data_IF_986398385502
#
_entry.id   IF_986398385502
#
_cell.length_a   1.000
_cell.length_b   1.000
_cell.length_c   1.000
_cell.angle_alpha   90.00
_cell.angle_beta   90.00
_cell.angle_gamma   90.00
#
_symmetry.space_group_name_H-M   'P 1'
#
loop_
_entity.id
_entity.type
_entity.pdbx_description
1 polymer ?
#
# COMPACT_ATOMS: atom_id res chain seq x y z
N UNK A 1 -17.65 1.13 -0.36
CA UNK A 1 -17.39 0.84 -1.67
C UNK A 1 -16.89 -0.44 -1.81
N UNK A 2 -15.54 -0.57 -1.82
CA UNK A 2 -15.16 -1.94 -2.34
C UNK A 2 -14.61 -2.84 -1.08
N UNK A 3 -15.13 -4.22 -1.38
CA UNK A 3 -14.84 -5.18 -0.43
C UNK A 3 -13.63 -5.63 -0.15
N UNK A 4 -13.30 -5.44 -0.96
CA UNK A 4 -11.65 -5.97 -1.19
C UNK A 4 -10.94 -5.52 -2.19
N UNK A 5 -9.29 -5.45 -2.64
CA UNK A 5 -8.76 -5.64 -3.48
C UNK A 5 -6.77 -6.20 -3.11
N UNK A 6 -7.07 -7.18 -4.35
CA UNK A 6 -5.71 -8.08 -4.23
C UNK A 6 -4.57 -7.53 -5.31
N UNK A 7 -3.56 -7.48 -4.67
CA UNK A 7 -2.45 -7.18 -5.35
C UNK A 7 -1.54 -8.15 -5.68
N UNK A 8 -1.01 -8.97 -6.91
CA UNK A 8 -0.20 -9.70 -7.09
C UNK A 8 1.14 -9.46 -6.74
N UNK A 9 1.69 -10.66 -6.50
CA UNK A 9 3.15 -10.95 -6.03
C UNK A 9 3.84 -11.96 -6.87
N UNK A 10 5.50 -11.87 -6.76
CA UNK A 10 5.89 -13.03 -7.42
C UNK A 10 6.48 -13.77 -6.14
N UNK A 11 7.03 -13.59 -5.18
CA UNK A 11 8.09 -13.82 -3.89
C UNK A 11 7.65 -13.62 -2.58
N UNK A 12 6.25 -14.15 -2.10
CA UNK A 12 5.60 -13.89 -1.34
C UNK A 12 6.64 -13.51 0.44
N UNK A 13 7.45 -14.37 0.36
CA UNK A 13 8.39 -13.35 1.62
C UNK A 13 8.86 -12.45 1.52
N UNK A 14 9.23 -11.69 0.35
CA UNK A 14 9.58 -10.76 -0.19
C UNK A 14 8.81 -9.62 0.21
N UNK A 15 7.77 -10.07 -0.79
CA UNK A 15 6.53 -9.73 -0.23
C UNK A 15 6.04 -8.78 1.19
N UNK A 16 6.14 -9.91 1.66
CA UNK A 16 6.07 -9.65 3.72
C UNK A 16 6.90 -8.80 4.06
N UNK A 17 8.43 -9.14 3.56
CA UNK A 17 8.91 -8.48 3.89
C UNK A 17 8.66 -6.35 4.24
N UNK A 18 8.03 -6.15 2.48
CA UNK A 18 8.21 -5.14 2.54
C UNK A 18 6.39 -4.46 2.92
N UNK A 19 5.16 -5.52 2.85
CA UNK A 19 4.13 -4.96 3.35
C UNK A 19 3.57 -5.00 4.70
N UNK A 20 4.28 -6.51 5.42
CA UNK A 20 3.96 -6.15 6.83
C UNK A 20 4.82 -5.02 7.16
N UNK A 21 5.53 -4.02 7.55
CA UNK A 21 5.89 -2.95 7.89
C UNK A 21 5.19 -1.87 7.54
N UNK A 22 4.85 -1.54 6.27
CA UNK A 22 4.11 -0.70 5.66
C UNK A 22 2.65 -0.93 5.91
N UNK A 23 1.76 -1.71 6.08
CA UNK A 23 0.83 -1.82 7.01
C UNK A 23 0.38 -1.22 8.19
N UNK A 24 1.41 -1.70 8.86
CA UNK A 24 1.71 -1.52 10.50
C UNK A 24 2.13 0.02 10.43
N UNK A 25 2.81 0.91 9.67
CA UNK A 25 2.95 2.04 9.68
C UNK A 25 1.55 3.12 9.42
N UNK A 26 0.49 2.20 8.34
CA UNK A 26 -0.66 2.46 8.17
C UNK A 26 -1.60 2.83 9.55
N UNK A 27 -1.39 1.93 10.53
CA UNK A 27 -2.26 1.37 11.43
C UNK A 27 -3.74 1.04 10.80
N UNK A 28 -3.01 -0.30 9.72
CA UNK A 28 -4.04 -1.43 9.36
C UNK A 28 -3.81 -2.79 10.50
N UNK A 29 -4.66 -3.18 10.73
CA UNK A 29 -4.28 -4.56 11.21
C UNK A 29 -4.12 -5.75 10.35
N UNK A 30 -3.56 -6.84 10.56
CA UNK A 30 -3.54 -8.00 9.92
C UNK A 30 -4.14 -9.00 10.16
N UNK A 31 -5.43 -9.25 9.13
CA UNK A 31 -6.49 -10.29 9.48
C UNK A 31 -5.94 -11.64 9.34
N UNK A 32 -5.12 -12.18 8.43
CA UNK A 32 -4.33 -13.50 8.23
C UNK A 32 -3.34 -13.36 7.26
N UNK A 33 -2.53 -14.24 7.48
CA UNK A 33 -1.08 -14.73 6.71
C UNK A 33 -0.98 -16.03 6.42
N UNK A 34 -1.22 -16.60 5.62
CA UNK A 34 -1.34 -18.03 5.27
C UNK A 34 0.06 -17.89 3.87
N UNK A 35 0.99 -18.75 4.38
CA UNK A 35 2.19 -19.01 3.66
C UNK A 35 1.90 -20.44 2.60
N UNK A 36 0.90 -20.44 2.91
CA UNK A 36 0.85 -22.50 2.15
C UNK A 36 -0.34 -21.60 0.89
N UNK A 37 -1.37 -20.78 0.76
CA UNK A 37 -1.68 -20.39 -0.28
C UNK A 37 -1.34 -19.40 -1.32
N UNK A 38 0.44 -18.55 -1.22
CA UNK A 38 0.19 -17.98 -0.40
C UNK A 38 -0.55 -16.60 -0.28
N UNK A 39 -1.13 -15.67 0.76
CA UNK A 39 -1.55 -14.68 0.95
C UNK A 39 -1.68 -14.28 2.14
N UNK A 40 -1.79 -12.84 2.63
CA UNK A 40 -2.01 -11.78 3.33
C UNK A 40 -2.87 -10.72 3.18
N UNK A 41 -3.86 -10.47 4.25
CA UNK A 41 -4.42 -9.43 3.99
C UNK A 41 -4.39 -8.58 5.62
N UNK A 42 -5.15 -7.24 4.79
CA UNK A 42 -5.24 -6.13 6.31
C UNK A 42 -6.56 -5.68 6.03
N UNK A 43 -6.80 -5.33 6.74
CA UNK A 43 -8.06 -4.26 6.81
C UNK A 43 -7.95 -2.81 7.84
N UNK A 44 -8.66 -1.77 7.97
CA UNK A 44 -8.45 -0.67 8.94
C UNK A 44 -8.88 -1.51 10.45
N UNK A 45 -8.09 -0.74 11.26
CA UNK A 45 -8.68 -1.13 13.02
C UNK A 45 -9.49 -0.90 13.25
N UNK A 46 -10.02 -1.71 13.61
CA UNK A 46 -11.84 -2.00 14.23
C UNK A 46 -12.77 -1.87 13.18
N UNK A 47 -12.05 -2.42 11.43
CA UNK A 47 -13.45 -1.93 10.54
C UNK A 47 -13.37 -3.73 10.18
N UNK A 48 -13.39 -4.00 9.08
CA UNK A 48 -13.70 -5.52 8.26
C UNK A 48 -13.53 -5.65 6.98
N UNK A 49 -13.78 -3.99 6.33
CA UNK A 49 -14.06 -4.11 5.19
C UNK A 49 -13.31 -2.48 4.85
N UNK A 50 -12.97 -2.26 2.96
CA UNK A 50 -12.44 -3.93 2.54
C UNK A 50 -11.16 -3.82 3.23
N UNK A 51 -10.71 -5.30 2.61
CA UNK A 51 -9.52 -5.75 2.86
C UNK A 51 -9.00 -5.35 1.47
N UNK A 52 -7.53 -5.51 1.92
CA UNK A 52 -6.07 -5.05 1.01
C UNK A 52 -5.46 -6.39 1.47
N UNK A 53 -5.39 -7.36 -0.15
CA UNK A 53 -4.58 -8.27 0.34
C UNK A 53 -3.64 -8.94 -0.77
N UNK A 54 -2.22 -9.22 -0.78
CA UNK A 54 -1.46 -9.71 -1.47
C UNK A 54 -1.46 -11.47 -1.78
N UNK A 55 -0.87 -11.33 -2.65
CA UNK A 55 -1.13 -13.26 -2.91
C UNK A 55 -0.35 -13.11 -4.52
N UNK A 56 -0.15 -14.95 -4.58
CA UNK A 56 0.93 -14.90 -5.87
C UNK A 56 -0.30 -15.23 -6.85
N UNK A 57 -0.69 -14.91 -8.09
CA UNK A 57 -1.41 -14.66 -8.94
C UNK A 57 -2.33 -16.27 -8.98
N UNK A 58 -3.53 -16.47 -8.88
CA UNK A 58 -4.52 -17.57 -8.74
C UNK A 58 -4.28 -18.60 -10.10
N UNK A 59 -3.61 -18.08 -11.42
CA UNK A 59 -3.60 -18.65 -12.51
C UNK A 59 -2.01 -19.38 -12.09
N UNK A 60 -1.02 -19.09 -11.38
CA UNK A 60 0.27 -19.64 -11.40
C UNK A 60 1.14 -18.59 -12.10
N UNK A 61 0.94 -17.46 -12.82
CA UNK A 61 1.65 -16.94 -14.14
C UNK A 61 2.56 -15.94 -12.63
N UNK A 62 3.21 -15.15 -13.48
CA UNK A 62 4.28 -14.34 -13.04
C UNK A 62 3.12 -13.24 -13.04
N UNK A 63 3.42 -12.60 -11.53
CA UNK A 63 2.53 -11.16 -11.60
C UNK A 63 3.08 -10.66 -12.42
N UNK A 64 2.29 -9.57 -12.84
CA UNK A 64 2.45 -8.10 -14.44
C UNK A 64 1.89 -7.12 -13.35
N UNK A 65 2.70 -5.89 -13.31
CA UNK A 65 2.23 -4.61 -12.64
C UNK A 65 1.22 -3.95 -13.83
N UNK A 66 -0.47 -3.27 -13.79
CA UNK A 66 -0.81 -2.76 -14.84
C UNK A 66 -0.44 -1.36 -15.01
N UNK A 67 0.14 -1.19 -16.21
CA UNK A 67 0.44 0.09 -16.38
C UNK A 67 -0.95 1.08 -16.74
N UNK A 68 -1.11 1.97 -15.49
CA UNK A 68 -2.06 3.08 -14.99
C UNK A 68 -2.72 2.52 -13.80
N UNK A 69 -2.41 1.66 -13.31
CA UNK A 69 -2.97 1.16 -11.93
C UNK A 69 -2.36 1.54 -10.61
N UNK A 70 -3.06 2.09 -9.79
CA UNK A 70 -2.41 2.52 -8.41
C UNK A 70 -3.72 2.33 -6.95
N UNK A 71 -2.76 1.75 -6.02
CA UNK A 71 -3.83 1.82 -5.27
C UNK A 71 -3.00 2.49 -4.14
N UNK A 72 -4.19 3.78 -3.69
CA UNK A 72 -3.59 4.76 -2.88
C UNK A 72 -4.39 4.58 -1.12
N UNK A 73 -3.45 4.62 -0.25
CA UNK A 73 -3.87 4.16 0.76
C UNK A 73 -4.27 5.85 1.54
N UNK A 74 -5.31 5.52 2.33
CA UNK A 74 -5.66 7.03 3.49
C UNK A 74 -4.65 6.97 4.45
N UNK A 75 -4.17 8.37 4.71
CA UNK A 75 -3.68 8.91 6.14
C UNK A 75 -4.26 9.52 6.72
N UNK A 76 -4.15 10.37 8.25
CA UNK A 76 -4.96 11.13 8.51
C UNK A 76 -4.03 11.92 8.64
N UNK A 77 -3.21 12.45 8.81
CA UNK A 77 -1.58 13.16 8.65
C UNK A 77 -1.12 13.49 7.94
N UNK A 78 -0.37 14.68 7.43
CA UNK A 78 0.92 14.27 6.40
C UNK A 78 2.16 14.12 7.13
N UNK A 79 2.06 14.07 8.30
CA UNK A 79 3.36 13.28 8.88
C UNK A 79 3.48 11.94 9.04
N UNK A 80 2.04 10.89 9.32
CA UNK A 80 1.89 10.22 8.22
C UNK A 80 2.41 9.27 6.79
N UNK A 81 1.96 10.35 6.13
CA UNK A 81 2.51 10.53 4.77
C UNK A 81 3.87 10.13 4.71
N UNK A 82 4.99 11.08 5.13
CA UNK A 82 6.02 11.49 5.10
C UNK A 82 7.10 9.76 6.20
N UNK A 83 6.11 9.34 7.07
CA UNK A 83 6.40 8.02 7.49
C UNK A 83 6.31 6.67 6.60
N UNK A 84 4.95 6.61 6.40
CA UNK A 84 4.91 5.36 5.57
C UNK A 84 5.57 5.12 4.00
N UNK A 85 5.82 6.31 3.67
CA UNK A 85 6.76 6.71 2.42
C UNK A 85 8.24 6.29 2.67
N UNK A 86 8.86 6.76 3.55
CA UNK A 86 10.36 5.97 4.64
C UNK A 86 10.12 4.95 4.37
N UNK A 87 9.12 4.73 5.15
CA UNK A 87 8.87 2.89 5.61
C UNK A 87 8.82 2.36 4.33
N UNK A 88 8.22 2.64 3.69
CA UNK A 88 8.23 1.99 2.15
C UNK A 88 9.64 1.60 1.42
N UNK A 89 10.38 3.03 1.45
CA UNK A 89 11.93 2.68 0.97
C UNK A 89 12.52 2.21 1.43
N UNK A 90 12.72 2.07 3.10
CA UNK A 90 13.09 1.37 3.92
C UNK A 90 12.99 -0.11 3.51
N UNK A 91 11.93 -0.47 2.89
CA UNK A 91 12.14 -2.45 3.14
C UNK A 91 11.43 -2.92 1.34
N UNK A 92 12.01 -2.09 0.39
CA UNK A 92 12.28 -2.70 -0.85
C UNK A 92 11.91 -1.76 -2.04
N UNK A 93 10.75 -0.83 -0.91
CA UNK A 93 10.21 0.07 -2.37
C UNK A 93 10.86 0.59 -3.08
N UNK A 94 10.65 1.67 -4.46
CA UNK A 94 11.45 2.08 -4.72
C UNK A 94 10.12 3.45 -5.21
N UNK A 95 11.25 4.97 -5.13
CA UNK A 95 10.25 6.39 -5.11
C UNK A 95 9.51 6.19 -6.90
N UNK A 96 8.56 6.91 -6.76
CA UNK A 96 7.21 7.50 -7.41
C UNK A 96 7.17 9.08 -7.49
N UNK A 97 7.18 9.46 -6.19
CA UNK A 97 7.34 10.45 -6.16
C UNK A 97 7.02 11.17 -4.51
N UNK A 98 8.08 11.71 -3.76
CA UNK A 98 8.41 11.92 -2.64
C UNK A 98 7.47 13.10 -1.89
N UNK A 99 7.26 12.74 -0.92
CA UNK A 99 5.46 13.47 0.01
C UNK A 99 5.97 14.97 -0.66
N UNK A 100 4.48 15.56 -0.45
CA UNK A 100 4.38 16.91 -0.98
C UNK A 100 3.08 17.24 -1.07
N UNK A 101 2.65 18.34 -1.31
CA UNK A 101 1.35 18.88 -1.76
C UNK A 101 1.16 18.47 -3.64
N UNK A 102 -0.31 18.37 -3.47
CA UNK A 102 -0.11 18.06 -5.08
C UNK A 102 -1.70 19.02 -5.62
N UNK A 103 -1.72 20.11 -5.27
CA UNK A 103 -2.53 21.05 -5.91
C UNK A 103 -3.61 21.28 -6.67
N UNK A 104 -2.79 20.32 -7.90
CA UNK A 104 -3.60 20.07 -9.13
C UNK A 104 -4.59 19.33 -8.73
N UNK A 105 -4.86 18.33 -7.92
CA UNK A 105 -5.86 17.38 -7.26
C UNK A 105 -6.71 18.08 -6.22
N UNK A 106 -6.33 18.86 -5.18
CA UNK A 106 -7.08 19.76 -4.82
C UNK A 106 -5.77 20.57 -3.38
N UNK A 107 -6.44 21.40 -2.88
CA UNK A 107 -5.33 22.53 -1.98
C UNK A 107 -4.84 22.08 -1.05
N UNK A 108 -5.07 20.84 -0.38
CA UNK A 108 -5.09 20.01 0.73
C UNK A 108 -4.40 18.50 0.54
N UNK A 109 -4.63 17.93 -0.80
CA UNK A 109 -3.71 16.94 -1.25
C UNK A 109 -2.54 17.11 -1.03
N UNK A 110 -1.72 16.25 0.20
CA UNK A 110 -0.52 15.88 0.25
C UNK A 110 -0.44 14.11 0.18
N UNK A 111 0.96 13.71 -0.54
CA UNK A 111 0.36 12.42 -0.76
C UNK A 111 2.21 12.13 -1.26
N UNK A 112 2.27 10.96 -1.62
CA UNK A 112 3.66 10.53 -1.99
C UNK A 112 2.96 9.01 -2.47
N UNK A 113 4.28 8.72 -3.44
CA UNK A 113 4.02 7.53 -4.63
C UNK A 113 5.59 6.92 -4.44
N UNK A 114 5.35 5.59 -4.69
CA UNK A 114 6.41 4.11 -4.31
C UNK A 114 5.40 3.07 -5.00
N UNK A 115 7.01 2.14 -5.52
CA UNK A 115 6.48 0.89 -5.86
C UNK A 115 6.83 -0.20 -5.02
N UNK A 116 6.08 -1.24 -4.49
CA UNK A 116 6.46 -2.52 -4.43
C UNK A 116 7.59 -3.00 -4.98
N UNK A 117 8.29 -4.39 -4.09
CA UNK A 117 9.77 -5.07 -4.49
C UNK A 117 8.96 -5.62 -6.24
N UNK A 118 7.76 -5.51 -6.55
CA UNK A 118 7.33 -6.18 -7.73
C UNK A 118 6.48 -5.25 -9.10
N UNK A 119 6.99 -4.10 -8.46
CA UNK A 119 6.51 -2.87 -9.13
C UNK A 119 5.32 -2.65 -9.30
N UNK A 120 4.59 -2.93 -9.02
CA UNK A 120 3.15 -2.72 -8.11
C UNK A 120 2.98 -1.08 -7.60
N UNK A 121 2.38 -0.27 -8.42
CA UNK A 121 2.48 1.29 -7.63
C UNK A 121 1.18 1.35 -6.60
N UNK A 122 1.86 1.93 -5.89
CA UNK A 122 1.09 2.35 -4.21
C UNK A 122 1.25 4.50 -4.32
N UNK A 123 0.37 4.28 -3.14
CA UNK A 123 0.30 5.83 -3.20
C UNK A 123 0.04 5.85 -1.67
N UNK A 124 0.10 6.89 -0.75
CA UNK A 124 -0.46 7.29 0.84
C UNK A 124 -0.73 8.79 0.37
N UNK A 125 -1.88 9.55 0.66
CA UNK A 125 -2.35 10.43 1.00
C UNK A 125 -3.18 11.00 2.08
N UNK A 126 -2.98 11.96 2.79
CA UNK A 126 -3.80 12.56 3.48
C UNK A 126 -4.15 14.01 2.84
N UNK A 127 -5.85 13.98 3.31
CA UNK A 127 -6.75 14.83 2.26
C UNK A 127 -7.25 16.28 3.80
N UNK A 128 -6.58 15.99 4.61
CA UNK A 128 -6.93 17.07 5.77
C UNK A 128 -5.83 18.55 5.71
N UNK A 129 -6.47 19.30 5.83
CA UNK A 129 -5.70 20.32 6.14
C UNK A 129 -4.97 20.77 7.22
N UNK A 130 -3.82 21.23 7.10
CA UNK A 130 -2.81 21.14 8.26
C UNK A 130 -2.85 22.21 8.92
N UNK A 131 -3.12 22.92 9.93
CA UNK A 131 -3.71 24.13 10.96
C UNK A 131 -1.98 24.17 11.19
#
# INVERSE_FOLDING_TARGET
MFSHIFIGVNHFERALAFYQPLMLSLGLEQRFCDAARPWAGWHSAGGTRPFFVICTPHNGQPQQPGNGQMVAFAADTRARVREVYATALQHGGTDEGAPGLRPQYHANYYGAYFRDPDGNKLAVACHAAEL
#
